data_IF_913267908405
#
_entry.id   IF_913267908405
#
_cell.length_a   1.000
_cell.length_b   1.000
_cell.length_c   1.000
_cell.angle_alpha   90.00
_cell.angle_beta   90.00
_cell.angle_gamma   90.00
#
_symmetry.space_group_name_H-M   'P 1'
#
loop_
_entity.id
_entity.type
_entity.pdbx_description
1 polymer ?
#
# COMPACT_ATOMS: atom_id res chain seq x y z
N UNK A 1 83.79 10.01 -50.93
CA UNK A 1 84.10 8.91 -50.65
C UNK A 1 84.27 9.11 -48.60
N UNK A 2 82.95 7.72 -48.51
CA UNK A 2 83.70 6.92 -47.55
C UNK A 2 84.10 7.73 -46.10
N UNK A 3 83.57 7.12 -44.87
CA UNK A 3 82.68 6.24 -44.06
C UNK A 3 82.30 6.44 -42.71
N UNK A 4 81.55 5.99 -42.55
CA UNK A 4 81.06 4.83 -41.29
C UNK A 4 81.84 4.91 -39.97
N UNK A 5 82.04 4.47 -38.99
CA UNK A 5 80.67 4.28 -37.84
C UNK A 5 81.00 4.21 -36.57
N UNK A 6 79.62 4.47 -35.81
CA UNK A 6 78.99 3.88 -33.89
C UNK A 6 78.52 4.78 -33.70
N UNK A 7 77.35 4.13 -33.08
CA UNK A 7 76.80 2.96 -32.45
C UNK A 7 76.42 3.32 -31.09
N UNK A 8 74.89 2.43 -30.74
CA UNK A 8 74.80 1.69 -29.89
C UNK A 8 73.77 2.68 -29.08
N UNK A 9 72.46 2.34 -29.01
CA UNK A 9 71.62 2.04 -27.78
C UNK A 9 71.09 3.22 -26.63
N UNK A 10 69.39 3.51 -26.54
CA UNK A 10 69.12 2.41 -25.91
C UNK A 10 68.64 3.33 -24.45
N UNK A 11 67.32 4.26 -24.38
CA UNK A 11 66.50 3.94 -23.21
C UNK A 11 65.04 4.33 -23.50
N UNK A 12 64.21 3.70 -23.81
CA UNK A 12 62.82 3.90 -23.67
C UNK A 12 62.51 4.08 -21.76
N UNK A 13 62.15 5.12 -21.10
CA UNK A 13 61.19 5.11 -20.27
C UNK A 13 61.34 6.85 -19.84
N UNK A 14 59.85 7.88 -19.29
CA UNK A 14 59.66 7.98 -18.33
C UNK A 14 58.21 8.94 -18.93
N UNK A 15 57.17 8.64 -18.76
CA UNK A 15 56.18 8.97 -18.86
C UNK A 15 55.28 8.37 -18.15
N UNK A 16 55.12 8.13 -16.29
CA UNK A 16 54.26 7.47 -15.37
C UNK A 16 54.43 8.35 -14.35
N UNK A 17 52.85 8.88 -14.35
CA UNK A 17 53.19 10.16 -12.92
C UNK A 17 51.97 10.67 -12.94
N UNK A 18 50.61 10.51 -13.11
CA UNK A 18 49.14 10.48 -12.82
C UNK A 18 48.32 10.40 -12.84
N UNK A 19 47.87 8.90 -12.52
CA UNK A 19 46.38 8.34 -12.67
C UNK A 19 46.47 7.17 -11.24
N UNK A 20 46.55 7.89 -10.56
CA UNK A 20 46.32 6.81 -9.23
C UNK A 20 45.46 7.28 -7.78
N UNK A 21 44.55 8.25 -8.41
CA UNK A 21 43.93 9.03 -7.17
C UNK A 21 42.15 9.22 -7.67
N UNK A 22 42.13 9.01 -8.22
CA UNK A 22 40.72 8.80 -9.03
C UNK A 22 39.97 7.79 -8.51
N UNK A 23 40.67 6.41 -8.80
CA UNK A 23 39.58 5.01 -8.88
C UNK A 23 39.29 4.75 -7.48
N UNK A 24 39.37 5.39 -6.01
CA UNK A 24 39.07 4.98 -5.32
C UNK A 24 38.03 5.22 -4.23
N UNK A 25 37.17 6.47 -4.50
CA UNK A 25 36.17 7.50 -4.18
C UNK A 25 35.02 7.00 -4.55
N UNK A 26 34.81 6.32 -6.16
CA UNK A 26 33.11 5.31 -6.58
C UNK A 26 32.75 4.25 -5.73
N UNK A 27 33.41 3.66 -4.61
CA UNK A 27 33.11 2.54 -3.72
C UNK A 27 32.78 2.55 -2.57
N UNK A 28 32.48 3.67 -1.95
CA UNK A 28 31.91 3.66 -0.97
C UNK A 28 30.55 5.07 -0.75
N UNK A 29 30.51 5.14 -1.68
CA UNK A 29 28.73 5.42 -1.76
C UNK A 29 27.55 4.83 -2.48
N UNK A 30 27.71 3.35 -2.37
CA UNK A 30 26.97 2.68 -3.28
C UNK A 30 26.18 1.78 -2.00
N UNK A 31 27.05 1.90 -1.06
CA UNK A 31 26.42 0.53 -0.07
C UNK A 31 25.20 1.26 0.76
N UNK A 32 25.36 2.92 0.72
CA UNK A 32 24.09 3.76 1.50
C UNK A 32 22.51 3.87 0.30
N UNK A 33 22.40 3.68 -0.55
CA UNK A 33 21.79 3.70 -1.33
C UNK A 33 20.97 2.18 -1.39
N UNK A 34 21.75 1.34 -1.27
CA UNK A 34 21.09 -0.13 -1.26
C UNK A 34 20.14 -0.64 0.01
N UNK A 35 18.94 -0.98 -0.12
CA UNK A 35 17.72 -1.49 0.87
C UNK A 35 18.11 -2.85 0.82
N UNK A 36 17.82 -2.99 2.06
CA UNK A 36 17.64 -4.65 2.43
C UNK A 36 16.13 -4.86 2.67
N UNK A 37 15.56 -5.46 1.61
CA UNK A 37 14.15 -5.83 1.56
C UNK A 37 14.00 -7.56 2.17
N UNK A 38 12.52 -8.03 2.56
CA UNK A 38 12.07 -8.76 2.80
C UNK A 38 10.98 -9.27 2.49
N UNK A 39 10.45 -10.21 1.18
CA UNK A 39 9.41 -10.11 0.72
C UNK A 39 8.28 -11.15 1.77
N UNK A 40 7.13 -11.16 1.57
CA UNK A 40 5.98 -11.49 1.84
C UNK A 40 5.09 -11.45 0.80
N UNK A 41 5.13 -13.36 0.00
CA UNK A 41 4.32 -13.33 -1.18
C UNK A 41 4.00 -14.75 -1.48
N UNK A 42 2.63 -14.88 -1.34
CA UNK A 42 2.17 -16.72 -1.61
C UNK A 42 2.53 -17.19 -3.09
N UNK A 43 2.45 -16.08 -3.97
CA UNK A 43 2.49 -16.58 -5.29
C UNK A 43 4.29 -16.56 -5.98
N UNK A 44 4.71 -17.84 -6.03
CA UNK A 44 5.76 -17.75 -5.92
C UNK A 44 6.70 -16.73 -7.26
N UNK A 45 5.45 -16.91 -8.24
CA UNK A 45 5.88 -16.29 -9.61
C UNK A 45 6.33 -14.70 -9.05
N UNK A 46 5.19 -14.44 -8.42
CA UNK A 46 5.36 -12.81 -8.33
C UNK A 46 6.58 -12.71 -7.10
N UNK A 47 6.68 -13.56 -6.05
CA UNK A 47 7.71 -13.23 -5.35
C UNK A 47 9.29 -13.40 -6.21
N UNK A 48 9.66 -14.11 -6.80
CA UNK A 48 10.52 -14.02 -7.86
C UNK A 48 10.76 -13.09 -8.61
N UNK A 49 9.22 -12.25 -9.30
CA UNK A 49 9.56 -11.40 -10.30
C UNK A 49 9.93 -9.95 -9.20
N UNK A 50 9.41 -9.78 -8.49
CA UNK A 50 9.49 -8.81 -6.78
C UNK A 50 10.93 -8.81 -6.81
N UNK A 51 11.51 -9.98 -6.93
CA UNK A 51 12.92 -10.23 -5.74
C UNK A 51 13.77 -9.96 -7.53
N UNK A 52 13.78 -9.97 -8.67
CA UNK A 52 14.52 -9.91 -9.63
C UNK A 52 14.23 -8.30 -9.95
N UNK A 53 13.24 -7.56 -9.79
CA UNK A 53 12.61 -6.15 -9.96
C UNK A 53 13.62 -5.18 -8.80
N UNK A 54 13.96 -5.80 -7.86
CA UNK A 54 14.47 -5.05 -6.79
C UNK A 54 15.98 -5.24 -7.08
N UNK A 55 16.46 -6.67 -7.35
CA UNK A 55 17.70 -7.00 -7.26
C UNK A 55 18.44 -6.13 -8.66
N UNK A 56 17.66 -5.88 -9.63
CA UNK A 56 18.18 -5.48 -10.74
C UNK A 56 18.06 -3.87 -10.68
N UNK A 57 17.55 -3.32 -9.70
CA UNK A 57 17.70 -1.86 -9.19
C UNK A 57 18.96 -1.44 -8.34
N UNK A 58 19.77 -2.78 -7.58
CA UNK A 58 20.84 -2.60 -6.96
C UNK A 58 20.04 -3.00 -5.37
N UNK A 59 19.24 -3.59 -4.97
CA UNK A 59 18.80 -3.28 -4.20
C UNK A 59 18.89 -4.70 -3.33
N UNK A 60 18.57 -5.08 -2.23
CA UNK A 60 19.31 -6.61 -1.63
C UNK A 60 17.56 -7.30 -1.20
N UNK A 61 17.56 -8.68 -1.62
CA UNK A 61 16.41 -9.44 -0.84
C UNK A 61 16.73 -10.41 -0.23
N UNK A 62 16.70 -10.41 1.20
CA UNK A 62 17.42 -10.90 1.86
C UNK A 62 16.81 -12.21 2.75
N UNK A 63 14.92 -12.28 2.17
CA UNK A 63 14.67 -13.47 2.14
C UNK A 63 13.70 -12.88 1.29
N UNK A 64 12.45 -14.44 1.18
CA UNK A 64 11.37 -14.58 0.20
C UNK A 64 10.57 -15.43 1.28
N UNK A 65 9.49 -15.38 1.32
CA UNK A 65 8.51 -16.20 2.40
C UNK A 65 7.59 -16.18 1.95
N UNK A 66 6.35 -17.25 2.13
CA UNK A 66 4.75 -17.34 1.24
C UNK A 66 3.83 -17.10 2.54
N UNK A 67 3.89 -16.92 3.69
CA UNK A 67 2.95 -16.36 4.94
C UNK A 67 3.28 -15.81 5.54
N UNK A 68 2.38 -15.20 6.96
CA UNK A 68 2.53 -14.01 7.17
C UNK A 68 3.25 -14.75 8.74
N UNK A 69 2.96 -16.05 9.26
CA UNK A 69 4.00 -16.24 10.32
C UNK A 69 5.51 -16.64 10.20
N UNK A 70 5.77 -16.91 8.73
CA UNK A 70 7.14 -17.12 7.97
C UNK A 70 8.31 -15.83 8.11
N UNK A 71 7.06 -14.61 7.61
CA UNK A 71 7.49 -13.48 7.69
C UNK A 71 7.88 -12.62 9.06
N UNK A 72 6.90 -12.96 10.16
CA UNK A 72 7.50 -12.50 11.21
C UNK A 72 8.37 -13.39 11.87
N UNK A 73 8.63 -14.55 11.67
CA UNK A 73 9.88 -15.12 11.91
C UNK A 73 10.74 -15.08 11.47
N UNK A 74 10.90 -14.88 10.44
CA UNK A 74 12.43 -14.44 9.42
C UNK A 74 13.12 -13.20 10.16
N UNK A 75 12.00 -12.11 10.23
CA UNK A 75 12.56 -10.95 10.61
C UNK A 75 13.02 -11.03 12.16
N UNK A 76 12.53 -11.52 12.68
CA UNK A 76 12.93 -11.62 14.41
C UNK A 76 14.30 -12.49 14.19
N UNK A 77 14.46 -13.41 13.84
CA UNK A 77 15.64 -14.21 13.37
C UNK A 77 16.80 -13.32 13.01
N UNK A 78 16.58 -12.33 11.78
CA UNK A 78 17.46 -11.58 11.23
C UNK A 78 17.67 -9.93 12.12
N UNK A 79 17.14 -9.72 13.18
CA UNK A 79 17.02 -8.93 14.13
C UNK A 79 17.59 -9.54 15.34
N UNK A 80 17.79 -10.68 15.77
CA UNK A 80 18.55 -11.54 16.53
C UNK A 80 20.04 -11.86 16.23
N UNK A 81 20.08 -11.67 14.77
CA UNK A 81 21.55 -11.84 13.77
C UNK A 81 22.06 -10.25 13.76
N UNK A 82 21.53 -8.83 14.16
CA UNK A 82 21.50 -7.91 14.24
C UNK A 82 21.66 -7.31 12.73
N UNK A 83 21.08 -7.80 11.94
CA UNK A 83 20.72 -7.64 10.44
C UNK A 83 19.10 -7.16 10.10
N UNK A 84 18.39 -6.12 10.61
CA UNK A 84 17.31 -6.04 11.07
C UNK A 84 17.00 -5.53 9.36
N UNK A 85 16.15 -5.96 8.24
CA UNK A 85 16.17 -5.69 7.05
C UNK A 85 15.21 -3.72 7.15
N UNK A 86 15.70 -2.97 6.27
CA UNK A 86 14.86 -1.57 6.08
C UNK A 86 13.75 -1.65 5.89
N UNK A 87 13.08 -2.79 5.01
CA UNK A 87 11.93 -3.04 4.79
C UNK A 87 10.95 -4.49 4.45
N UNK A 88 9.59 -4.37 4.61
CA UNK A 88 9.34 -5.22 4.14
C UNK A 88 8.53 -5.20 3.35
N UNK A 89 8.33 -6.00 2.44
CA UNK A 89 7.46 -5.96 1.30
C UNK A 89 5.76 -7.05 1.34
N UNK A 90 4.97 -6.83 1.70
CA UNK A 90 4.04 -7.94 2.37
C UNK A 90 2.57 -8.21 1.13
N UNK A 91 2.52 -8.95 1.20
CA UNK A 91 0.94 -9.18 0.52
C UNK A 91 0.11 -9.57 1.36
N UNK A 92 -1.46 -8.59 1.35
CA UNK A 92 -2.04 -8.69 2.51
C UNK A 92 -2.83 -10.21 2.56
N UNK A 93 -3.40 -10.61 1.39
CA UNK A 93 -3.94 -12.07 1.32
C UNK A 93 -2.71 -13.28 1.17
N UNK A 94 -2.55 -14.46 2.36
CA UNK A 94 -1.62 -15.25 2.68
C UNK A 94 -2.36 -16.35 3.08
N UNK A 95 -1.60 -17.59 3.18
CA UNK A 95 -2.23 -18.64 4.06
C UNK A 95 -2.00 -18.71 5.45
N UNK A 96 -2.48 -19.41 5.99
CA UNK A 96 -3.61 -20.58 6.05
C UNK A 96 -4.95 -19.59 5.41
N UNK A 97 -5.69 -18.48 5.72
CA UNK A 97 -7.20 -18.15 5.03
C UNK A 97 -6.94 -17.25 4.20
N UNK A 98 -5.97 -16.64 3.85
CA UNK A 98 -6.08 -15.88 2.50
C UNK A 98 -7.10 -14.55 2.53
N UNK A 99 -7.34 -13.88 3.79
CA UNK A 99 -7.91 -13.17 3.97
C UNK A 99 -6.76 -11.51 4.58
N UNK A 100 -6.37 -11.78 5.64
CA UNK A 100 -5.93 -10.69 6.52
C UNK A 100 -4.25 -10.81 6.73
N UNK A 101 -3.74 -12.16 6.44
CA UNK A 101 -2.31 -12.75 7.19
C UNK A 101 -1.06 -11.94 7.05
N UNK A 102 -0.76 -11.24 6.22
CA UNK A 102 0.39 -10.21 5.98
C UNK A 102 0.35 -9.05 6.38
N UNK A 103 -0.84 -8.35 6.30
CA UNK A 103 -0.80 -7.06 7.02
C UNK A 103 -1.26 -7.24 8.57
N UNK A 104 -1.54 -8.19 8.94
CA UNK A 104 -1.69 -8.63 10.47
C UNK A 104 -0.14 -8.88 10.81
N UNK A 105 0.55 -9.62 10.38
CA UNK A 105 1.68 -9.93 10.07
C UNK A 105 2.62 -8.31 9.73
N UNK A 106 2.54 -7.33 9.13
CA UNK A 106 3.56 -6.17 8.91
C UNK A 106 2.90 -5.24 10.35
N UNK A 107 2.06 -5.35 10.63
CA UNK A 107 1.40 -4.25 12.57
C UNK A 107 2.30 -5.40 13.47
N UNK A 108 2.28 -6.58 13.51
CA UNK A 108 2.82 -6.81 14.60
C UNK A 108 4.59 -7.02 14.24
N UNK A 109 4.51 -6.40 13.22
CA UNK A 109 6.38 -6.54 12.99
C UNK A 109 6.82 -4.83 13.43
N UNK A 110 5.84 -3.93 12.53
CA UNK A 110 5.93 -2.60 13.04
C UNK A 110 5.72 -2.33 14.96
N UNK A 111 5.00 -2.98 15.25
CA UNK A 111 5.30 -2.68 17.22
C UNK A 111 6.45 -3.53 17.60
N UNK A 112 6.94 -4.46 17.19
CA UNK A 112 8.48 -4.88 17.62
C UNK A 112 9.63 -4.28 17.01
N UNK A 113 9.51 -3.44 15.59
CA UNK A 113 10.35 -2.66 15.21
C UNK A 113 10.20 -1.53 14.49
N UNK A 114 9.81 -0.43 15.69
CA UNK A 114 9.31 0.83 14.97
C UNK A 114 9.93 1.25 13.71
N UNK A 115 11.26 1.18 13.60
CA UNK A 115 12.13 1.90 12.34
C UNK A 115 12.35 0.99 11.38
N UNK A 116 11.30 -0.23 11.21
CA UNK A 116 11.18 -1.27 10.06
C UNK A 116 10.02 -0.48 9.43
N UNK A 117 10.46 -0.68 7.68
CA UNK A 117 9.56 0.24 7.05
C UNK A 117 8.54 -1.20 6.79
N UNK A 118 7.32 -0.81 6.35
CA UNK A 118 6.26 -1.33 5.96
C UNK A 118 5.74 -1.02 4.70
N UNK A 119 5.47 -1.80 3.58
CA UNK A 119 5.21 -1.63 2.52
C UNK A 119 4.03 -3.13 2.49
N UNK A 120 2.85 -2.46 2.27
CA UNK A 120 1.66 -3.27 1.80
C UNK A 120 1.02 -3.08 0.60
N UNK A 121 1.43 -4.75 -0.14
CA UNK A 121 0.52 -4.70 -1.44
C UNK A 121 -0.61 -5.58 -1.54
N UNK A 122 -1.59 -5.01 -2.40
CA UNK A 122 -3.32 -5.96 -2.21
C UNK A 122 -3.72 -5.80 -3.61
N UNK A 123 -4.41 -6.79 -3.85
CA UNK A 123 -5.41 -6.99 -5.15
C UNK A 123 -6.27 -5.56 -5.06
N UNK A 124 -6.58 -5.92 -4.04
CA UNK A 124 -8.22 -4.73 -3.86
C UNK A 124 -7.75 -4.10 -2.41
N UNK A 125 -7.99 -2.73 -2.07
CA UNK A 125 -7.90 -1.95 -0.68
C UNK A 125 -9.01 -2.87 0.62
N UNK A 126 -8.01 -3.48 1.54
CA UNK A 126 -8.94 -3.87 2.52
C UNK A 126 -8.90 -2.72 3.52
N UNK A 127 -9.97 -1.92 3.58
CA UNK A 127 -9.47 -0.28 4.28
C UNK A 127 -9.87 -0.72 5.50
N UNK A 128 -10.30 -1.59 6.25
CA UNK A 128 -9.89 -1.96 7.53
C UNK A 128 -8.69 -1.94 8.24
N UNK A 129 -7.59 -2.14 7.35
CA UNK A 129 -6.42 -3.01 8.01
C UNK A 129 -5.40 -1.93 7.24
N UNK A 130 -6.32 -1.24 6.03
CA UNK A 130 -5.18 0.48 5.93
C UNK A 130 -5.45 1.57 6.54
N UNK A 131 -6.45 1.44 7.81
CA UNK A 131 -6.64 2.24 8.75
C UNK A 131 -5.87 2.04 9.80
N UNK A 132 -6.24 0.84 10.06
CA UNK A 132 -4.80 0.60 11.26
C UNK A 132 -3.65 0.41 11.21
N UNK A 133 -3.18 0.33 9.95
CA UNK A 133 -1.87 0.19 9.36
C UNK A 133 -1.08 2.17 9.79
N UNK A 134 -1.94 3.20 8.99
CA UNK A 134 -1.87 4.29 9.42
C UNK A 134 -2.63 4.82 10.23
N UNK A 135 -3.13 4.13 11.87
CA UNK A 135 -3.41 4.98 12.72
C UNK A 135 -2.21 5.15 13.77
N UNK A 136 -1.42 4.72 13.40
CA UNK A 136 -0.07 4.42 14.14
C UNK A 136 0.86 5.66 13.21
N UNK A 137 1.95 5.88 13.82
CA UNK A 137 3.41 6.96 13.08
C UNK A 137 3.34 6.54 11.35
N UNK A 138 2.87 7.78 10.69
CA UNK A 138 3.01 7.37 9.42
C UNK A 138 4.01 7.00 8.54
N UNK A 139 5.61 7.22 9.82
CA UNK A 139 6.73 7.10 9.27
C UNK A 139 6.80 5.71 8.83
N UNK A 140 7.52 5.20 7.34
CA UNK A 140 7.64 3.99 7.41
C UNK A 140 6.92 3.30 6.70
N UNK A 141 5.63 3.76 6.38
CA UNK A 141 4.45 2.69 5.96
C UNK A 141 4.18 3.14 4.46
N UNK A 142 3.60 2.07 3.88
CA UNK A 142 2.92 2.29 2.52
C UNK A 142 2.42 1.11 2.17
N UNK A 143 0.96 1.64 1.44
CA UNK A 143 -0.21 0.81 1.29
C UNK A 143 -0.33 1.17 -0.60
N UNK A 144 -0.16 -0.25 -1.18
CA UNK A 144 -0.17 -0.03 -2.89
C UNK A 144 -1.16 -1.13 -3.80
N UNK A 145 -1.51 -1.22 -4.02
CA UNK A 145 -2.53 -1.83 -5.35
C UNK A 145 -1.27 -2.69 -6.22
N UNK A 146 -1.21 -4.10 -6.42
CA UNK A 146 -0.92 -4.91 -6.76
C UNK A 146 -0.37 -4.68 -8.45
N UNK A 147 -1.61 -3.74 -8.83
CA UNK A 147 -0.77 -3.58 -10.49
C UNK A 147 -0.14 -2.30 -10.66
N UNK A 148 -0.07 -1.66 -9.06
CA UNK A 148 1.33 -0.60 -9.02
C UNK A 148 2.86 -1.14 -9.16
N UNK A 149 2.76 -2.26 -9.05
CA UNK A 149 3.90 -3.17 -9.37
C UNK A 149 4.57 -3.33 -10.82
N UNK A 150 3.51 -3.19 -11.62
CA UNK A 150 3.70 -2.82 -13.44
C UNK A 150 4.16 -2.02 -13.52
N UNK A 151 3.95 -0.52 -12.97
CA UNK A 151 4.73 0.32 -12.85
C UNK A 151 6.34 0.53 -12.06
N UNK A 152 7.33 -0.44 -12.60
CA UNK A 152 8.56 -0.69 -11.96
C UNK A 152 9.35 -0.12 -10.92
N UNK A 153 9.45 1.79 -11.94
CA UNK A 153 9.89 2.85 -11.20
C UNK A 153 9.11 2.98 -10.10
N UNK A 154 7.47 3.62 -9.72
CA UNK A 154 7.15 3.85 -9.01
C UNK A 154 7.23 2.89 -7.82
N UNK A 155 7.30 1.30 -7.78
CA UNK A 155 6.93 0.58 -6.90
C UNK A 155 8.83 0.35 -6.19
N UNK A 156 9.67 0.64 -6.99
CA UNK A 156 10.49 0.54 -6.58
C UNK A 156 10.93 1.92 -5.77
N UNK A 157 10.55 3.05 -6.26
CA UNK A 157 11.13 4.47 -5.73
C UNK A 157 9.78 4.05 -4.31
N UNK A 158 9.08 3.49 -4.22
CA UNK A 158 7.75 3.38 -2.94
C UNK A 158 8.88 2.58 -2.06
N UNK A 159 9.18 1.78 -2.62
CA UNK A 159 10.11 0.70 -1.53
C UNK A 159 10.33 1.73 -0.81
N UNK A 160 12.00 2.08 -1.38
CA UNK A 160 12.79 2.98 -0.84
C UNK A 160 12.68 3.98 -0.18
N UNK A 161 11.25 4.73 -0.47
CA UNK A 161 11.11 5.85 0.06
C UNK A 161 10.47 5.08 1.43
N UNK A 162 9.87 4.52 1.40
CA UNK A 162 9.35 3.23 2.85
C UNK A 162 10.23 3.04 3.10
N UNK A 163 11.60 2.59 3.34
CA UNK A 163 12.47 2.03 3.91
C UNK A 163 13.21 3.33 4.28
N UNK A 164 13.34 4.65 3.93
CA UNK A 164 13.72 5.42 4.94
C UNK A 164 12.77 6.20 5.60
N UNK A 165 11.68 6.04 5.75
CA UNK A 165 10.87 6.08 6.85
C UNK A 165 9.78 7.35 6.27
N UNK A 166 10.14 7.63 4.86
CA UNK A 166 8.46 7.94 4.18
C UNK A 166 7.61 7.43 4.08
N UNK A 167 6.36 7.59 3.56
CA UNK A 167 5.02 7.34 2.98
C UNK A 167 5.04 6.99 1.47
N UNK A 168 4.00 6.25 1.55
CA UNK A 168 4.04 5.88 0.07
C UNK A 168 2.64 5.01 -0.15
N UNK A 169 1.52 6.00 -0.16
CA UNK A 169 0.07 5.62 -0.50
C UNK A 169 -0.29 5.76 -2.39
N UNK A 170 -1.20 4.43 -2.41
CA UNK A 170 -1.80 4.78 -3.94
C UNK A 170 -2.71 5.61 -3.62
N UNK A 171 -2.73 6.43 -4.79
CA UNK A 171 -4.28 7.51 -5.21
C UNK A 171 -5.45 6.75 -4.88
N UNK A 172 -5.47 5.15 -5.20
CA UNK A 172 -6.95 4.60 -5.59
C UNK A 172 -7.28 4.63 -3.97
N UNK A 173 -6.45 3.97 -2.90
CA UNK A 173 -6.21 3.59 -1.94
C UNK A 173 -6.67 4.64 -0.81
N UNK A 174 -6.12 6.19 -0.86
CA UNK A 174 -6.52 7.08 -0.41
C UNK A 174 -8.31 8.12 -0.44
N UNK A 175 -8.05 7.62 -1.98
CA UNK A 175 -9.58 7.92 -2.81
C UNK A 175 -10.62 7.33 -1.97
N UNK A 176 -10.66 5.85 -1.90
CA UNK A 176 -11.41 4.55 -1.24
C UNK A 176 -11.33 5.14 0.32
N UNK A 177 -10.05 5.22 0.94
CA UNK A 177 -10.24 5.94 2.12
C UNK A 177 -11.16 6.72 2.52
N UNK A 178 -10.94 8.32 2.06
CA UNK A 178 -11.98 9.45 2.04
C UNK A 178 -13.05 8.79 1.51
N UNK A 179 -13.60 8.17 0.66
CA UNK A 179 -14.91 7.82 0.64
C UNK A 179 -15.43 7.50 2.03
N UNK A 180 -14.83 6.46 2.84
CA UNK A 180 -15.56 6.02 3.76
C UNK A 180 -15.98 7.22 5.05
N UNK A 181 -14.59 8.16 5.30
CA UNK A 181 -15.17 9.40 5.71
C UNK A 181 -16.51 9.98 5.45
N UNK A 182 -16.88 10.56 4.09
CA UNK A 182 -18.10 10.39 3.89
C UNK A 182 -19.29 9.66 3.66
N UNK A 183 -19.14 8.11 3.57
CA UNK A 183 -19.86 7.24 3.59
C UNK A 183 -20.76 7.15 5.01
N UNK A 184 -19.49 6.61 6.02
CA UNK A 184 -20.21 6.51 7.18
C UNK A 184 -20.87 7.42 8.20
N UNK A 185 -20.31 8.86 7.91
CA UNK A 185 -20.71 10.15 8.31
C UNK A 185 -22.48 10.49 7.89
N UNK A 186 -22.22 9.64 6.44
CA UNK A 186 -23.66 10.25 5.59
C UNK A 186 -24.75 9.03 6.36
N UNK A 187 -24.33 7.83 6.80
CA UNK A 187 -25.48 7.19 7.65
C UNK A 187 -25.86 7.29 9.51
N UNK A 188 -24.73 8.14 9.55
CA UNK A 188 -24.72 8.95 11.05
C UNK A 188 -25.36 9.44 10.77
N UNK A 189 -25.86 10.70 10.30
CA UNK A 189 -26.78 11.49 10.52
C UNK A 189 -28.34 11.33 10.28
N UNK A 190 -28.49 9.88 9.54
CA UNK A 190 -29.80 9.39 10.02
C UNK A 190 -30.28 9.39 10.98
N UNK A 191 -31.28 9.63 11.93
CA UNK A 191 -32.32 9.40 13.19
C UNK A 191 -32.26 7.86 13.05
N UNK A 192 -32.18 7.25 14.14
CA UNK A 192 -33.01 6.11 14.28
C UNK A 192 -34.29 5.69 13.47
N UNK A 193 -35.17 6.31 13.57
CA UNK A 193 -36.26 6.17 12.73
C UNK A 193 -35.88 6.20 11.18
N UNK A 194 -35.13 7.27 10.95
CA UNK A 194 -34.96 7.22 9.34
C UNK A 194 -34.39 6.26 8.44
N UNK A 195 -33.41 5.68 9.46
CA UNK A 195 -32.63 4.49 9.14
C UNK A 195 -33.42 2.89 9.33
N UNK A 196 -35.03 3.04 10.29
CA UNK A 196 -35.86 2.31 9.38
C UNK A 196 -36.78 1.95 8.71
N UNK A 197 -36.86 3.59 8.21
CA UNK A 197 -37.31 4.10 7.47
C UNK A 197 -36.55 3.11 5.81
N UNK A 198 -35.61 3.76 5.94
CA UNK A 198 -34.31 3.43 4.94
C UNK A 198 -34.59 2.13 4.86
N UNK A 199 -34.32 0.96 5.49
CA UNK A 199 -34.68 -0.29 5.82
C UNK A 199 -35.57 -1.01 4.95
N UNK A 200 -36.49 -0.35 5.49
CA UNK A 200 -37.91 -1.08 4.80
C UNK A 200 -37.78 -0.37 3.15
N UNK A 201 -36.97 0.55 2.91
CA UNK A 201 -37.61 1.06 1.65
C UNK A 201 -36.69 0.29 0.61
N UNK A 202 -35.57 -0.36 0.99
CA UNK A 202 -34.41 -1.41 0.96
C UNK A 202 -34.95 -2.77 0.25
N UNK A 203 -35.97 -3.40 1.35
CA UNK A 203 -37.00 -4.22 0.90
C UNK A 203 -38.29 -4.21 -0.07
N UNK A 204 -37.58 -2.74 -0.74
CA UNK A 204 -39.15 -2.78 -1.81
C UNK A 204 -40.34 -2.17 -1.46
N UNK A 205 -40.54 -1.81 0.10
CA UNK A 205 -41.63 -1.68 0.24
C UNK A 205 -42.50 -0.45 0.07
N UNK A 206 -43.41 -0.06 -0.68
CA UNK A 206 -44.35 1.54 -0.59
C UNK A 206 -44.17 1.90 0.67
N UNK A 207 -44.32 3.36 0.33
CA UNK A 207 -45.00 4.61 1.80
C UNK A 207 -45.95 3.85 2.56
N UNK A 208 -46.93 3.30 2.22
CA UNK A 208 -47.89 2.92 2.54
C UNK A 208 -47.97 1.31 3.39
N UNK A 209 -47.05 0.82 2.94
CA UNK A 209 -46.96 -0.62 3.56
C UNK A 209 -45.75 -0.10 5.02
N UNK A 210 -45.23 0.38 4.88
CA UNK A 210 -43.84 1.27 5.63
C UNK A 210 -44.90 2.10 6.88
N UNK A 211 -45.35 2.61 6.46
CA UNK A 211 -46.40 3.41 7.21
C UNK A 211 -47.98 2.61 8.13
N UNK A 212 -47.79 1.36 7.75
CA UNK A 212 -48.58 0.68 8.25
C UNK A 212 -47.48 -0.56 8.95
N UNK A 213 -46.63 -1.21 8.97
CA UNK A 213 -45.55 -1.50 9.52
C UNK A 213 -44.81 -0.62 10.68
N UNK A 214 -44.87 0.54 10.58
CA UNK A 214 -44.26 1.46 11.82
C UNK A 214 -45.18 1.89 12.53
N UNK A 215 -46.08 1.51 12.51
CA UNK A 215 -47.54 1.97 12.58
C UNK A 215 -47.68 3.93 13.17
N UNK A 216 -47.61 4.33 11.78
CA UNK A 216 -47.54 6.52 11.55
C UNK A 216 -48.05 6.31 10.33
N UNK A 217 -48.34 7.84 10.68
CA UNK A 217 -49.67 7.99 9.37
C UNK A 217 -48.51 8.35 7.84
N UNK A 218 -48.82 7.68 6.77
CA UNK A 218 -48.48 7.90 5.30
C UNK A 218 -47.66 9.39 5.06
N UNK A 219 -47.80 10.42 5.83
CA UNK A 219 -47.19 11.71 5.88
C UNK A 219 -46.50 11.98 6.56
N UNK A 220 -46.01 11.10 7.84
CA UNK A 220 -44.94 11.05 8.35
C UNK A 220 -44.05 10.19 7.77
N UNK A 221 -44.12 8.79 6.98
CA UNK A 221 -43.34 8.30 6.35
C UNK A 221 -42.74 9.32 5.29
N UNK A 222 -43.30 10.09 4.33
CA UNK A 222 -42.99 11.34 3.50
C UNK A 222 -41.83 11.79 3.81
N UNK A 223 -42.42 12.72 4.89
CA UNK A 223 -41.44 13.41 5.71
C UNK A 223 -40.13 12.70 5.96
N UNK A 224 -40.02 11.56 6.86
CA UNK A 224 -38.94 10.76 6.74
C UNK A 224 -38.19 10.35 5.55
N UNK A 225 -38.47 10.12 4.33
CA UNK A 225 -37.82 9.63 2.88
C UNK A 225 -37.68 11.47 2.38
N UNK A 226 -38.13 12.49 2.50
CA UNK A 226 -37.59 13.60 2.07
C UNK A 226 -36.52 13.90 3.19
N UNK A 227 -36.70 14.00 4.66
CA UNK A 227 -35.24 14.32 5.06
C UNK A 227 -34.15 12.96 4.90
N UNK A 228 -34.06 11.87 4.23
CA UNK A 228 -33.40 10.93 4.73
C UNK A 228 -32.61 11.26 2.61
N UNK A 229 -33.78 11.73 1.55
CA UNK A 229 -33.28 12.26 0.62
C UNK A 229 -31.65 13.40 0.67
N UNK A 230 -32.64 14.48 1.52
CA UNK A 230 -31.81 15.68 2.08
C UNK A 230 -30.81 16.03 2.82
N UNK A 231 -30.57 14.31 3.63
CA UNK A 231 -29.24 14.06 4.62
C UNK A 231 -28.34 13.21 3.87
N UNK A 232 -28.88 12.47 2.90
CA UNK A 232 -27.84 11.86 1.79
C UNK A 232 -27.31 13.00 0.37
N UNK A 233 -28.06 14.00 0.72
CA UNK A 233 -27.14 14.92 -0.69
C UNK A 233 -27.89 14.41 -1.69
N UNK A 234 -29.29 13.91 -1.72
CA UNK A 234 -29.53 13.74 -2.89
C UNK A 234 -30.94 14.62 -3.69
N UNK A 235 -30.08 15.37 -4.36
CA UNK A 235 -31.05 16.60 -5.18
C UNK A 235 -32.32 16.37 -5.88
N UNK A 236 -32.79 17.14 -5.76
CA UNK A 236 -33.97 17.05 -6.93
C UNK A 236 -33.55 17.36 -8.67
N UNK A 237 -33.00 16.20 -9.06
CA UNK A 237 -32.14 15.97 -10.63
C UNK A 237 -33.47 15.13 -11.19
N UNK A 238 -33.89 15.51 -12.37
CA UNK A 238 -35.06 14.93 -12.98
C UNK A 238 -34.02 13.15 -13.56
N UNK A 239 -32.89 13.29 -13.39
CA UNK A 239 -32.03 11.95 -14.34
C UNK A 239 -32.13 10.98 -13.97
N UNK A 240 -32.63 10.68 -12.11
CA UNK A 240 -32.26 9.57 -11.32
C UNK A 240 -33.24 8.94 -10.38
N UNK A 241 -34.26 7.92 -10.31
CA UNK A 241 -34.73 7.65 -8.92
C UNK A 241 -34.43 8.15 -8.08
N UNK A 242 -33.98 9.05 -7.22
CA UNK A 242 -33.60 9.40 -5.29
C UNK A 242 -34.00 8.39 -4.36
N UNK A 243 -35.09 7.22 -4.53
CA UNK A 243 -35.52 6.42 -4.11
C UNK A 243 -34.30 5.19 -4.30
N UNK A 244 -34.00 4.69 -5.75
CA UNK A 244 -33.08 3.94 -5.68
C UNK A 244 -31.79 4.13 -5.58
N UNK A 245 -31.25 5.58 -5.21
CA UNK A 245 -30.09 6.10 -5.46
C UNK A 245 -29.47 5.90 -3.62
N UNK A 246 -31.03 6.01 -2.52
CA UNK A 246 -30.84 6.49 -1.39
C UNK A 246 -30.82 4.99 -1.11
N UNK A 247 -31.34 3.82 -1.48
CA UNK A 247 -31.31 2.08 -1.15
C UNK A 247 -29.92 1.65 -1.62
N UNK A 248 -29.76 2.08 -2.52
CA UNK A 248 -28.05 1.85 -3.46
C UNK A 248 -26.74 1.89 -2.07
N UNK A 249 -27.62 3.07 -1.61
CA UNK A 249 -26.21 3.84 -0.55
C UNK A 249 -26.01 2.81 0.75
N UNK A 250 -27.55 2.62 0.73
CA UNK A 250 -27.77 1.86 2.28
C UNK A 250 -26.84 0.41 1.92
N UNK A 251 -27.57 0.05 0.79
CA UNK A 251 -26.84 -1.52 0.43
C UNK A 251 -25.51 -1.83 0.22
N UNK A 252 -24.48 -0.45 -0.17
CA UNK A 252 -23.00 -0.13 -0.15
C UNK A 252 -22.53 0.15 1.22
N UNK A 253 -23.30 -0.10 2.07
CA UNK A 253 -22.72 0.71 2.95
C UNK A 253 -22.43 -0.34 4.52
#
# INVERSE_FOLDING_TARGET
MAQNANGANGASSAQDGQNGQDAQDAGSQDTRDRVRVVIAEDSVLLREGLTRLLTDRGHEVVAGVGDGDALVKTVADLAAAGSVPDVVVADVRMPPTHTDEGVRAAIALRRAHPDLGVLVLSQYVEEQYATELLAGSSSGVGYLLKDRVAEVREFVDAVVRVARGGTALDPEVVAQLLGRSRKQDVLAALTPREREVLGLMAEGRTNSAIAQQLVVSHGAVEKHVSNIFMKLGLSQSDADHRRVLAVLTYISS
#
